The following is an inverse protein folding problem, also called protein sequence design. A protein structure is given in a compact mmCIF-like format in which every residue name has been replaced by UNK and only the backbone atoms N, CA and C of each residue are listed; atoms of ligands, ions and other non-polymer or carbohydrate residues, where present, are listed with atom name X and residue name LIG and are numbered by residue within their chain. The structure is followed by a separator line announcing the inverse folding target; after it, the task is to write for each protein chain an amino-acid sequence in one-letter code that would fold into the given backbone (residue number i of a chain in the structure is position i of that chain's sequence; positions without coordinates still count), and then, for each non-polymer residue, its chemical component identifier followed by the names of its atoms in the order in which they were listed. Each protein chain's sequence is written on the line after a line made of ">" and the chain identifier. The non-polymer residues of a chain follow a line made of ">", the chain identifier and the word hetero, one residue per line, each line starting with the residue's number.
data_IF_006413846769
#
_entry.id   IF_006413846769
#
_cell.length_a   1.000
_cell.length_b   1.000
_cell.length_c   1.000
_cell.angle_alpha   90.00
_cell.angle_beta   90.00
_cell.angle_gamma   90.00
#
_symmetry.space_group_name_H-M   'P 1'
#
loop_
_entity.id
_entity.type
_entity.pdbx_description
1 polymer ?
#
# COMPACT_ATOMS: atom_id res chain seq x y z
N UNK A 1 28.63 10.15 0.63
CA UNK A 1 29.15 9.06 0.50
C UNK A 1 28.21 7.89 0.70
N UNK A 2 28.16 7.86 2.04
CA UNK A 2 26.94 6.53 2.05
C UNK A 2 25.51 6.38 1.45
N UNK A 3 25.03 7.72 1.20
CA UNK A 3 24.21 7.62 0.38
C UNK A 3 23.89 6.82 -0.60
N UNK A 4 25.22 7.03 -2.06
CA UNK A 4 25.21 6.30 -2.96
C UNK A 4 25.50 5.04 -2.80
N UNK A 5 26.28 4.49 -1.48
CA UNK A 5 26.53 3.36 -1.30
C UNK A 5 25.11 2.22 -0.37
N UNK A 6 24.44 3.36 0.10
CA UNK A 6 23.12 2.71 0.30
C UNK A 6 21.74 2.34 -0.97
N UNK A 7 22.54 3.18 -1.85
CA UNK A 7 21.58 3.63 -3.00
C UNK A 7 22.06 2.13 -4.20
N UNK A 8 23.04 2.10 -4.14
CA UNK A 8 24.02 0.05 -4.73
C UNK A 8 23.23 -0.55 -3.93
N UNK A 9 23.29 -0.80 -3.04
CA UNK A 9 22.93 -1.78 -2.22
C UNK A 9 21.50 -2.21 -2.48
N UNK A 10 20.46 -1.00 -1.99
CA UNK A 10 19.31 -1.36 -2.71
C UNK A 10 18.89 -1.80 -4.03
N UNK A 11 19.43 -1.34 -4.89
CA UNK A 11 20.24 -1.85 -6.42
C UNK A 11 20.24 -3.09 -6.50
N UNK A 12 21.45 -3.60 -5.83
CA UNK A 12 21.62 -4.85 -6.40
C UNK A 12 20.98 -6.03 -5.27
N UNK A 13 20.53 -5.39 -4.13
CA UNK A 13 19.42 -6.13 -3.58
C UNK A 13 18.49 -6.87 -4.18
N UNK A 14 17.62 -5.70 -4.91
CA UNK A 14 16.48 -5.86 -5.69
C UNK A 14 16.73 -6.59 -7.14
N UNK A 15 17.84 -7.00 -7.33
CA UNK A 15 18.31 -7.21 -8.79
C UNK A 15 18.67 -9.20 -8.17
N UNK A 16 19.04 -8.97 -7.08
CA UNK A 16 19.28 -10.28 -6.27
C UNK A 16 18.22 -11.14 -5.82
N UNK A 17 17.02 -10.24 -5.19
CA UNK A 17 15.52 -10.89 -5.30
C UNK A 17 15.09 -11.21 -6.28
N UNK A 18 15.33 -10.13 -7.31
CA UNK A 18 14.83 -10.83 -8.79
C UNK A 18 15.13 -12.34 -9.29
N UNK A 19 16.74 -11.97 -8.86
CA UNK A 19 17.10 -13.62 -9.50
C UNK A 19 17.23 -14.02 -8.75
N UNK A 20 17.06 -14.54 -7.72
CA UNK A 20 16.26 -15.96 -6.69
C UNK A 20 14.78 -16.24 -7.23
N UNK A 21 14.34 -15.24 -7.41
CA UNK A 21 12.97 -15.04 -8.28
C UNK A 21 12.98 -15.83 -9.64
N UNK A 22 13.24 -15.90 -10.48
CA UNK A 22 13.77 -16.80 -11.14
C UNK A 22 14.51 -18.34 -11.29
N UNK A 23 15.72 -18.65 -10.43
CA UNK A 23 15.85 -19.21 -9.73
C UNK A 23 15.22 -20.66 -8.81
N UNK A 24 13.71 -19.99 -8.60
CA UNK A 24 12.40 -21.27 -7.99
C UNK A 24 12.00 -22.03 -9.21
N UNK A 25 12.49 -22.95 -8.13
CA UNK A 25 11.89 -24.11 -8.77
C UNK A 25 10.53 -24.16 -9.23
N UNK A 26 10.32 -24.77 -10.98
CA UNK A 26 8.70 -24.69 -10.58
C UNK A 26 7.96 -25.77 -9.98
N UNK A 27 8.24 -26.54 -9.42
CA UNK A 27 7.32 -27.57 -8.12
C UNK A 27 6.97 -26.65 -7.28
N UNK A 28 7.61 -25.90 -6.68
CA UNK A 28 7.62 -25.11 -5.65
C UNK A 28 6.15 -23.64 -5.75
N UNK A 29 6.28 -23.20 -7.46
CA UNK A 29 5.40 -22.45 -7.84
C UNK A 29 4.12 -23.09 -7.81
N UNK A 30 3.90 -24.31 -8.61
CA UNK A 30 2.85 -24.96 -8.83
C UNK A 30 1.55 -25.55 -7.64
N UNK A 31 2.34 -25.19 -5.92
CA UNK A 31 1.55 -25.27 -4.98
C UNK A 31 0.46 -24.45 -4.72
N UNK A 32 -0.88 -24.55 -4.42
CA UNK A 32 -1.85 -24.00 -4.98
C UNK A 32 -1.83 -22.99 -3.54
N UNK A 33 -0.99 -22.92 -2.71
CA UNK A 33 -1.13 -22.09 -1.68
C UNK A 33 0.21 -21.17 -2.07
N UNK A 34 1.02 -21.33 -2.35
CA UNK A 34 2.11 -20.26 -3.15
C UNK A 34 1.54 -19.57 -4.32
N UNK A 35 0.42 -19.91 -5.30
CA UNK A 35 0.29 -19.31 -6.35
C UNK A 35 -0.73 -18.33 -6.03
N UNK A 36 -1.57 -18.71 -4.92
CA UNK A 36 -2.78 -17.41 -4.33
C UNK A 36 -2.14 -16.89 -3.57
N UNK A 37 -0.97 -16.99 -2.95
CA UNK A 37 -0.30 -15.75 -2.06
C UNK A 37 0.12 -14.58 -3.14
N UNK A 38 0.95 -15.36 -4.48
CA UNK A 38 1.44 -14.30 -5.43
C UNK A 38 0.71 -13.69 -5.93
N UNK A 39 -0.22 -14.07 -5.76
CA UNK A 39 -1.46 -13.09 -6.39
C UNK A 39 -1.95 -12.17 -5.68
N UNK A 40 -1.81 -12.84 -4.58
CA UNK A 40 -2.63 -11.20 -3.50
C UNK A 40 -1.40 -10.38 -3.23
N UNK A 41 0.09 -11.15 -3.19
CA UNK A 41 0.99 -10.40 -2.77
C UNK A 41 0.57 -8.75 -2.87
N UNK A 42 0.71 -8.02 -4.42
CA UNK A 42 0.64 -6.90 -4.36
C UNK A 42 -0.78 -6.28 -4.03
N UNK A 43 -1.68 -6.78 -3.85
CA UNK A 43 -2.64 -5.78 -3.06
C UNK A 43 -2.57 -5.97 -1.36
N UNK A 44 -2.38 -7.02 -1.17
CA UNK A 44 -2.28 -6.83 0.44
C UNK A 44 -0.46 -5.63 0.35
N UNK A 45 0.28 -5.61 -0.17
CA UNK A 45 1.16 -5.19 0.23
C UNK A 45 0.75 -3.23 0.16
N UNK A 46 0.36 -3.16 -1.08
CA UNK A 46 -0.21 -1.76 -1.22
C UNK A 46 -1.64 -1.40 0.10
N UNK A 47 -2.22 -2.46 0.24
CA UNK A 47 -3.36 -2.24 1.10
C UNK A 47 -2.26 -1.94 2.84
N UNK A 48 -1.39 -2.56 3.05
CA UNK A 48 -0.24 -2.44 4.24
C UNK A 48 0.15 -0.86 3.92
N UNK A 49 0.94 -0.63 2.83
CA UNK A 49 1.17 0.62 2.49
C UNK A 49 0.14 1.52 3.26
N UNK A 50 -1.16 1.63 2.49
CA UNK A 50 -2.16 2.83 2.53
C UNK A 50 -2.19 2.48 4.04
N UNK A 51 -2.48 1.59 5.08
CA UNK A 51 -2.63 1.64 6.53
C UNK A 51 -1.61 2.26 6.93
N UNK A 52 -0.05 1.97 6.84
CA UNK A 52 1.03 2.72 7.32
C UNK A 52 1.01 4.19 6.97
N UNK A 53 0.65 4.52 5.90
CA UNK A 53 0.76 5.69 5.39
C UNK A 53 -1.00 6.81 5.92
N UNK A 54 -1.14 6.12 6.15
CA UNK A 54 -2.45 6.48 6.53
C UNK A 54 -2.34 6.80 8.12
N UNK A 55 -1.86 5.75 9.48
CA UNK A 55 -2.00 6.19 10.32
C UNK A 55 -0.55 6.03 11.20
N UNK A 56 0.89 5.82 10.28
CA UNK A 56 1.86 6.11 10.85
C UNK A 56 2.64 6.94 10.59
N UNK A 57 2.99 8.14 11.25
CA UNK A 57 3.99 9.34 10.98
C UNK A 57 5.15 9.47 11.69
N UNK A 58 5.89 9.24 11.54
CA UNK A 58 7.04 8.25 12.29
C UNK A 58 6.96 7.78 13.64
N UNK A 59 7.11 7.99 15.01
CA UNK A 59 6.42 7.04 15.86
C UNK A 59 5.61 7.04 16.53
N UNK A 60 4.52 8.38 16.08
CA UNK A 60 3.28 8.69 16.77
C UNK A 60 1.99 8.47 15.72
N UNK A 61 0.95 7.33 16.43
CA UNK A 61 -0.19 6.88 15.94
C UNK A 61 -0.67 8.38 16.00
N UNK A 62 -0.94 9.12 15.16
CA UNK A 62 -2.06 10.51 14.46
C UNK A 62 -2.63 9.71 13.79
N UNK A 63 -4.19 9.99 14.31
CA UNK A 63 -5.29 9.68 13.60
C UNK A 63 -5.66 10.86 12.60
N UNK A 64 -4.36 11.37 11.19
CA UNK A 64 -4.48 12.46 10.53
C UNK A 64 -6.10 11.84 9.64
N UNK A 65 -6.80 12.80 8.92
CA UNK A 65 -7.72 13.32 8.10
C UNK A 65 -7.77 11.93 7.32
N UNK A 66 -6.73 12.01 6.53
CA UNK A 66 -6.85 10.26 5.79
C UNK A 66 -7.48 9.71 5.90
N UNK A 67 -7.38 9.13 7.83
CA UNK A 67 -8.22 8.10 8.13
C UNK A 67 -9.59 8.03 7.80
N UNK A 68 -10.23 9.23 8.14
CA UNK A 68 -11.55 9.68 7.48
C UNK A 68 -11.92 9.60 6.04
N UNK A 69 -11.02 10.34 5.17
CA UNK A 69 -11.25 9.91 4.13
C UNK A 69 -11.07 8.34 3.28
N UNK A 70 -9.98 7.79 4.11
CA UNK A 70 -10.20 6.10 3.65
C UNK A 70 -11.99 5.45 4.02
N UNK A 71 -11.77 6.43 5.20
CA UNK A 71 -13.05 5.64 6.05
C UNK A 71 -14.65 5.89 4.70
N UNK A 72 -14.85 7.13 3.96
CA UNK A 72 -15.82 7.66 3.39
C UNK A 72 -15.40 7.13 2.22
N UNK A 73 -14.31 6.64 1.54
CA UNK A 73 -13.97 5.89 0.55
C UNK A 73 -14.68 4.54 0.43
N UNK A 74 -14.08 3.87 1.79
CA UNK A 74 -15.07 2.06 2.14
C UNK A 74 -16.35 2.92 1.97
N UNK A 75 -16.61 3.62 2.53
CA UNK A 75 -18.69 4.09 2.76
C UNK A 75 -19.32 3.44 1.13
N UNK A 76 -18.71 4.60 0.34
CA UNK A 76 -18.78 4.81 -0.78
C UNK A 76 -19.08 3.66 -1.55
N UNK A 77 -17.82 2.78 -1.60
CA UNK A 77 -17.23 1.26 -2.34
C UNK A 77 -18.48 0.56 -1.59
N UNK A 78 -18.93 0.59 -0.28
CA UNK A 78 -20.09 -0.43 0.55
C UNK A 78 -21.42 -0.03 -0.94
N UNK A 79 -21.45 1.33 -1.25
CA UNK A 79 -22.84 1.96 -1.42
C UNK A 79 -22.63 1.33 -3.02
N UNK A 80 -22.08 0.69 -3.88
CA UNK A 80 -21.35 0.49 -5.12
C UNK A 80 -21.63 1.45 -6.12
N UNK A 81 -21.11 2.63 -5.42
CA UNK A 81 -20.66 4.17 -6.28
C UNK A 81 -19.52 3.71 -7.28
N UNK A 82 -19.72 4.11 -8.41
CA UNK A 82 -18.48 4.46 -9.79
C UNK A 82 -17.62 4.99 -8.76
N UNK A 83 -16.27 4.62 -9.30
CA UNK A 83 -14.98 4.64 -9.08
C UNK A 83 -14.47 6.33 -8.93
N UNK A 84 -14.77 7.20 -9.83
CA UNK A 84 -15.14 8.15 -9.52
C UNK A 84 -15.53 9.40 -8.59
N UNK A 85 -16.71 8.79 -8.38
CA UNK A 85 -17.34 9.14 -6.68
C UNK A 85 -16.49 8.85 -5.46
N UNK A 86 -16.34 7.45 -5.50
CA UNK A 86 -15.21 7.28 -4.24
C UNK A 86 -14.32 7.92 -4.12
N UNK A 87 -13.71 8.23 -5.22
CA UNK A 87 -12.35 9.15 -5.25
C UNK A 87 -12.54 10.32 -4.57
N UNK A 88 -13.60 10.91 -5.43
CA UNK A 88 -13.74 12.50 -4.87
C UNK A 88 -14.59 12.18 -3.34
N UNK A 89 -15.48 11.48 -3.06
CA UNK A 89 -15.76 11.38 -1.76
C UNK A 89 -14.70 11.54 -0.77
N UNK A 90 -13.55 10.65 -0.69
CA UNK A 90 -12.69 10.00 -0.13
C UNK A 90 -11.58 11.50 -0.24
N UNK A 91 -11.81 12.27 -1.03
CA UNK A 91 -10.48 13.48 -1.06
C UNK A 91 -11.54 14.65 -1.12
N UNK A 92 -12.35 14.67 -1.15
CA UNK A 92 -13.72 15.97 -0.24
C UNK A 92 -13.41 15.72 1.32
N UNK A 93 -13.91 14.43 2.17
CA UNK A 93 -13.61 14.54 3.23
C UNK A 93 -12.74 15.06 3.85
N UNK A 94 -11.16 14.06 3.24
CA UNK A 94 -9.93 14.16 3.74
C UNK A 94 -9.86 16.09 3.99
N UNK A 95 -9.84 16.84 2.93
CA UNK A 95 -9.51 18.24 2.84
C UNK A 95 -10.38 19.00 3.78
N UNK A 96 -11.64 18.73 3.65
CA UNK A 96 -12.80 18.86 4.63
C UNK A 96 -12.42 19.15 6.00
N UNK A 97 -11.98 17.84 6.56
CA UNK A 97 -11.29 17.47 7.79
C UNK A 97 -10.20 18.11 8.45
N UNK A 98 -9.21 18.28 7.23
CA UNK A 98 -7.86 18.96 7.71
C UNK A 98 -8.24 20.61 7.58
N UNK A 99 -9.20 20.98 6.73
CA UNK A 99 -9.64 22.26 6.91
C UNK A 99 -10.07 22.98 8.26
N UNK A 100 -11.09 21.23 9.00
CA UNK A 100 -11.84 22.19 10.14
C UNK A 100 -10.50 21.69 11.16
N UNK A 101 -9.67 20.77 10.95
CA UNK A 101 -9.08 20.49 11.81
C UNK A 101 -7.48 21.38 11.84
N UNK A 102 -7.51 22.36 11.33
CA UNK A 102 -6.23 23.54 10.90
C UNK A 102 -6.37 24.31 11.88
#
# INVERSE_FOLDING_TARGET
>A
MNIWLAVVLTAVGCYAVKLAGLLVPGGVLERPLVRRLAALLPVALLAALTAQQTFAHGTSLVVDARAAGVGAAALALLLRAPFLVVVAAAVLVTAGVRALAG
#
